data_IF_559703008468
#
_entry.id   IF_559703008468
#
_cell.length_a   1.000
_cell.length_b   1.000
_cell.length_c   1.000
_cell.angle_alpha   90.00
_cell.angle_beta   90.00
_cell.angle_gamma   90.00
#
_symmetry.space_group_name_H-M   'P 1'
#
loop_
_entity.id
_entity.type
_entity.pdbx_description
1 polymer ?
#
# COMPACT_ATOMS: atom_id res chain seq x y z
N UNK A 1 -16.74 12.84 -1.95
CA UNK A 1 -16.05 11.78 -2.50
C UNK A 1 -15.31 11.33 -1.43
N UNK A 2 -14.92 9.69 -1.65
CA UNK A 2 -14.95 9.67 -0.07
C UNK A 2 -13.33 9.24 -0.20
N UNK A 3 -12.77 8.61 1.32
CA UNK A 3 -11.17 8.75 1.17
C UNK A 3 -11.41 6.91 0.39
N UNK A 4 -9.74 6.71 -0.37
CA UNK A 4 -10.09 5.23 -0.85
C UNK A 4 -8.49 5.10 -0.33
N UNK A 5 -7.97 3.89 -0.71
CA UNK A 5 -6.86 3.13 -0.70
C UNK A 5 -6.71 2.05 -1.66
N UNK A 6 -5.13 2.17 -2.42
CA UNK A 6 -4.65 1.52 -2.92
C UNK A 6 -3.44 0.67 -2.59
N UNK A 7 -3.48 -0.56 -3.22
CA UNK A 7 -1.89 -1.06 -3.19
C UNK A 7 -1.47 -1.49 -4.54
N UNK A 8 -0.19 -1.61 -4.38
CA UNK A 8 0.83 -2.15 -5.19
C UNK A 8 1.82 -2.83 -4.45
N UNK A 9 1.72 -3.90 -5.61
CA UNK A 9 2.67 -5.34 -4.85
C UNK A 9 4.01 -5.12 -6.01
N UNK A 10 5.26 -5.54 -5.36
CA UNK A 10 6.34 -5.63 -6.48
C UNK A 10 7.42 -6.11 -5.51
N UNK A 11 8.38 -6.54 -6.26
CA UNK A 11 9.87 -7.36 -6.26
C UNK A 11 10.68 -6.23 -5.29
N UNK A 12 10.37 -5.02 -6.21
CA UNK A 12 11.44 -4.16 -5.40
C UNK A 12 10.95 -2.67 -5.94
N UNK A 13 11.24 -2.03 -4.93
CA UNK A 13 11.42 -0.48 -4.81
C UNK A 13 12.92 0.15 -5.01
N UNK A 14 12.83 0.89 -5.95
CA UNK A 14 14.16 1.80 -6.33
C UNK A 14 13.91 3.32 -6.39
N UNK A 15 14.87 4.13 -4.91
CA UNK A 15 14.76 5.49 -4.76
C UNK A 15 15.53 5.98 -6.22
N UNK A 16 15.12 6.95 -6.65
CA UNK A 16 15.71 7.87 -7.73
C UNK A 16 15.54 8.90 -7.74
N UNK A 17 16.75 9.92 -8.22
CA UNK A 17 16.73 11.60 -8.01
C UNK A 17 15.30 12.07 -8.27
N UNK A 18 15.58 13.19 -7.26
CA UNK A 18 14.38 13.80 -6.70
C UNK A 18 12.75 13.16 -6.17
N UNK A 19 13.62 12.15 -5.62
CA UNK A 19 12.24 11.67 -4.28
C UNK A 19 11.03 10.85 -5.26
N UNK A 20 11.40 10.27 -6.36
CA UNK A 20 10.87 9.10 -7.30
C UNK A 20 11.26 8.30 -6.89
N UNK A 21 10.23 7.32 -7.50
CA UNK A 21 10.13 6.00 -7.24
C UNK A 21 9.94 4.78 -8.50
N UNK A 22 11.32 3.99 -8.73
CA UNK A 22 11.06 2.89 -9.51
C UNK A 22 10.73 1.37 -9.18
N UNK A 23 9.29 0.94 -9.54
CA UNK A 23 9.04 -0.35 -9.32
C UNK A 23 8.69 -1.07 -9.98
N UNK A 24 9.77 -2.33 -9.75
CA UNK A 24 10.08 -3.54 -10.20
C UNK A 24 9.29 -4.77 -10.06
N UNK A 25 8.81 -5.43 -11.28
CA UNK A 25 7.81 -6.88 -11.05
C UNK A 25 6.61 -6.11 -10.41
N UNK A 26 5.79 -5.52 -11.29
CA UNK A 26 4.62 -5.54 -10.29
C UNK A 26 3.93 -6.71 -10.74
N UNK A 27 3.13 -6.58 -9.71
CA UNK A 27 1.85 -7.94 -9.26
C UNK A 27 0.33 -7.16 -9.22
N UNK A 28 -0.32 -8.21 -10.13
CA UNK A 28 -1.60 -7.41 -10.18
C UNK A 28 -2.55 -7.76 -8.98
N UNK A 29 -3.31 -9.16 -9.28
CA UNK A 29 -4.14 -9.61 -8.30
C UNK A 29 -3.33 -10.96 -7.90
N UNK A 30 -2.54 -11.32 -8.35
CA UNK A 30 -2.12 -12.56 -8.23
C UNK A 30 -0.76 -12.84 -8.26
N UNK A 31 0.12 -13.10 -6.98
CA UNK A 31 1.29 -13.46 -7.52
C UNK A 31 1.49 -15.15 -7.48
N UNK A 32 2.27 -16.02 -8.62
CA UNK A 32 2.61 -17.30 -8.74
C UNK A 32 4.02 -17.99 -8.19
N UNK A 33 4.21 -18.63 -7.46
CA UNK A 33 4.86 -19.91 -7.24
C UNK A 33 5.14 -20.90 -8.00
N UNK A 34 5.83 -21.90 -8.04
CA UNK A 34 5.79 -23.23 -8.71
C UNK A 34 5.34 -24.44 -7.68
N UNK A 35 5.82 -23.98 -6.75
CA UNK A 35 5.49 -25.03 -5.26
C UNK A 35 5.57 -24.18 -4.14
N UNK A 36 4.98 -24.83 -3.35
CA UNK A 36 5.05 -24.42 -1.57
C UNK A 36 5.62 -25.69 -0.87
N UNK A 37 6.47 -24.74 -0.01
CA UNK A 37 6.68 -23.62 0.44
C UNK A 37 7.73 -22.84 -0.51
N UNK A 38 7.21 -22.17 -0.49
CA UNK A 38 7.91 -20.74 -1.28
C UNK A 38 8.71 -19.60 -0.64
N UNK A 39 9.97 -19.04 -0.97
CA UNK A 39 10.08 -18.02 -0.24
C UNK A 39 10.66 -16.82 -1.20
N UNK A 40 10.34 -15.86 -1.37
CA UNK A 40 10.59 -14.46 -2.27
C UNK A 40 11.67 -13.84 -1.24
N UNK A 41 12.76 -13.50 -2.21
CA UNK A 41 13.71 -12.84 -1.69
C UNK A 41 13.16 -11.36 -0.85
N UNK A 42 12.33 -10.71 -1.70
CA UNK A 42 12.02 -9.50 -1.12
C UNK A 42 10.06 -9.56 -1.81
N UNK A 43 9.40 -8.85 -0.83
CA UNK A 43 7.98 -8.53 -1.61
C UNK A 43 7.51 -7.02 -0.78
N UNK A 44 7.83 -6.16 -1.86
CA UNK A 44 7.47 -4.62 -1.54
C UNK A 44 6.32 -4.51 -1.76
N UNK A 45 5.28 -3.08 -0.94
CA UNK A 45 4.05 -3.28 -0.78
C UNK A 45 3.91 -1.59 -1.03
N UNK A 46 3.87 -0.98 -1.32
CA UNK A 46 3.10 0.29 -1.89
C UNK A 46 1.71 1.16 -1.48
N UNK A 47 1.54 1.40 -0.45
CA UNK A 47 0.01 1.80 -0.07
C UNK A 47 -0.14 3.26 -0.79
N UNK A 48 -1.05 3.48 -1.39
CA UNK A 48 -1.80 5.02 -1.79
C UNK A 48 -3.09 5.21 -0.76
N UNK A 49 -2.72 5.93 0.25
CA UNK A 49 -4.25 6.57 0.46
C UNK A 49 -4.37 7.91 0.39
N UNK A 50 -5.60 8.33 -0.19
CA UNK A 50 -6.00 9.23 -0.79
C UNK A 50 -7.54 9.97 -0.03
N UNK A 51 -7.24 10.85 0.51
CA UNK A 51 -8.34 11.73 0.98
C UNK A 51 -8.83 13.07 0.92
N UNK A 52 -10.15 13.93 0.72
CA UNK A 52 -10.48 14.66 0.21
C UNK A 52 -9.41 15.85 1.12
N UNK A 53 -9.10 17.29 0.95
CA UNK A 53 -8.27 18.13 1.37
C UNK A 53 -8.71 18.85 2.79
N UNK A 54 -10.39 18.90 2.23
CA UNK A 54 -11.26 19.32 3.27
C UNK A 54 -11.46 18.72 4.84
N UNK A 55 -11.19 16.98 4.93
CA UNK A 55 -11.21 16.32 5.72
C UNK A 55 -10.21 15.43 5.76
N UNK A 56 -9.03 16.02 5.70
CA UNK A 56 -7.98 15.42 6.01
C UNK A 56 -7.86 14.24 7.10
N UNK A 57 -6.76 13.29 7.11
CA UNK A 57 -6.87 12.34 8.33
C UNK A 57 -6.23 12.27 9.86
N UNK A 58 -7.33 12.47 10.66
CA UNK A 58 -6.88 12.43 12.53
C UNK A 58 -6.04 11.70 12.88
N UNK A 59 -6.37 9.66 12.19
CA UNK A 59 -5.99 8.83 13.24
C UNK A 59 -5.57 7.80 11.65
N UNK A 60 -4.41 7.16 12.02
CA UNK A 60 -4.08 6.05 11.15
C UNK A 60 -3.57 4.95 11.54
N UNK A 61 -4.20 4.16 11.46
CA UNK A 61 -3.05 2.80 11.31
C UNK A 61 -3.04 1.72 10.20
N UNK A 62 -1.78 1.55 9.26
CA UNK A 62 -1.88 0.71 8.16
C UNK A 62 -2.02 -0.46 8.68
N UNK A 63 -2.36 -1.43 7.83
CA UNK A 63 -2.07 -2.83 8.69
C UNK A 63 -1.99 -4.00 7.37
N UNK A 64 -0.56 -4.38 7.47
CA UNK A 64 -0.30 -5.74 6.38
C UNK A 64 -0.97 -6.77 6.97
N UNK A 65 -1.81 -7.58 6.03
CA UNK A 65 -2.60 -8.78 6.65
C UNK A 65 -1.62 -9.88 5.81
N UNK A 66 -2.01 -11.13 6.31
CA UNK A 66 -2.08 -12.68 5.59
C UNK A 66 -3.10 -13.15 5.97
N UNK A 67 -3.97 -13.71 5.03
CA UNK A 67 -5.45 -14.48 5.53
C UNK A 67 -6.48 -14.11 6.70
N UNK A 68 -5.95 -12.42 6.69
CA UNK A 68 -6.89 -11.67 8.01
C UNK A 68 -6.22 -11.77 9.13
N UNK A 69 -4.80 -12.46 9.09
CA UNK A 69 -3.94 -12.37 10.53
C UNK A 69 -2.46 -11.37 10.55
N UNK A 70 -2.56 -10.13 10.95
CA UNK A 70 -1.52 -8.88 11.20
C UNK A 70 -0.42 -9.51 10.81
N UNK A 71 0.32 -8.77 9.60
CA UNK A 71 1.82 -9.04 9.52
C UNK A 71 2.46 -7.85 10.12
N UNK A 72 1.92 -6.85 9.69
CA UNK A 72 2.90 -5.68 10.15
C UNK A 72 1.36 -4.72 10.75
N UNK A 73 1.69 -3.74 11.83
CA UNK A 73 0.82 -3.05 12.14
C UNK A 73 1.81 -1.55 12.36
N UNK A 74 1.42 -0.82 12.02
CA UNK A 74 1.93 0.59 11.85
C UNK A 74 0.77 1.81 11.90
N UNK A 75 0.90 2.47 12.95
CA UNK A 75 -0.03 3.08 13.60
C UNK A 75 1.00 4.70 13.35
N UNK A 76 -0.09 5.48 13.12
CA UNK A 76 0.94 6.64 12.66
C UNK A 76 0.63 8.13 13.59
N UNK A 77 1.62 8.85 14.47
CA UNK A 77 1.06 9.96 15.27
C UNK A 77 0.27 11.07 14.50
N UNK A 78 0.06 11.78 15.35
CA UNK A 78 -0.75 13.09 14.49
C UNK A 78 0.01 13.65 13.93
N UNK A 79 1.52 13.79 14.75
CA UNK A 79 2.65 14.42 13.72
C UNK A 79 2.67 14.12 12.36
N UNK A 80 2.80 13.06 12.37
CA UNK A 80 3.52 12.39 11.29
C UNK A 80 2.17 12.32 10.39
N UNK A 81 1.42 12.69 10.73
CA UNK A 81 -0.12 13.32 9.71
C UNK A 81 0.08 14.65 9.77
N UNK A 82 0.33 15.44 10.31
CA UNK A 82 -0.25 16.88 10.26
C UNK A 82 0.74 17.40 9.42
N UNK A 83 2.04 17.09 9.46
CA UNK A 83 3.40 17.62 8.75
C UNK A 83 3.14 17.94 7.03
N UNK A 84 3.17 16.47 6.55
CA UNK A 84 2.72 15.95 5.15
C UNK A 84 1.25 16.54 4.63
N UNK A 85 0.43 17.00 5.94
CA UNK A 85 -1.11 17.21 5.25
C UNK A 85 -0.70 18.83 5.05
N UNK A 86 -0.62 19.59 5.80
CA UNK A 86 -0.15 21.26 6.20
C UNK A 86 0.86 21.78 5.46
N UNK A 87 1.89 20.66 4.48
CA UNK A 87 2.33 21.64 3.24
C UNK A 87 1.70 21.44 2.27
N UNK A 88 0.86 20.34 1.91
CA UNK A 88 -0.42 19.71 0.77
C UNK A 88 -1.17 20.98 0.41
N UNK A 89 -2.02 21.15 2.05
CA UNK A 89 -3.05 22.35 2.09
C UNK A 89 -2.11 23.74 1.82
N UNK A 90 -1.24 24.05 2.05
CA UNK A 90 -1.12 25.57 2.02
C UNK A 90 -0.03 25.52 0.81
N UNK A 91 0.26 24.71 0.26
CA UNK A 91 0.81 25.27 -1.03
C UNK A 91 -0.15 24.18 -2.60
N UNK A 92 -1.30 23.79 -2.32
CA UNK A 92 -2.03 23.26 -3.35
C UNK A 92 -3.01 24.29 -4.13
N UNK A 93 -3.52 24.20 -5.07
CA UNK A 93 -4.37 24.85 -5.95
C UNK A 93 -5.33 25.71 -5.42
N UNK A 94 -5.41 26.54 -4.43
CA UNK A 94 -6.50 26.92 -3.94
C UNK A 94 -7.75 27.62 -4.80
N UNK A 95 -8.93 26.59 -4.35
CA UNK A 95 -10.19 26.77 -5.49
C UNK A 95 -10.35 26.10 -6.60
N UNK A 96 -9.46 24.80 -6.49
CA UNK A 96 -9.76 23.39 -7.14
C UNK A 96 -10.97 22.56 -6.51
N UNK A 97 -11.78 22.35 -6.72
CA UNK A 97 -12.95 21.46 -5.73
C UNK A 97 -12.32 20.13 -5.63
N UNK A 98 -11.43 19.24 -6.60
CA UNK A 98 -10.87 18.01 -6.70
C UNK A 98 -9.87 17.34 -5.99
N UNK A 99 -8.96 18.16 -4.98
CA UNK A 99 -8.28 19.04 -4.13
C UNK A 99 -8.17 17.63 -3.09
N UNK A 100 -6.76 16.84 -3.17
CA UNK A 100 -6.80 15.70 -2.60
C UNK A 100 -5.19 15.69 -1.66
N UNK A 101 -5.21 15.38 -0.91
CA UNK A 101 -4.05 14.66 0.10
C UNK A 101 -3.71 12.77 -0.18
N UNK A 102 -2.38 12.92 -0.64
CA UNK A 102 -2.58 11.50 -1.22
C UNK A 102 -1.06 11.19 -0.05
N UNK A 103 -1.33 9.98 0.93
CA UNK A 103 0.02 9.67 1.50
C UNK A 103 0.47 8.38 1.10
N UNK A 104 1.99 8.42 0.52
CA UNK A 104 2.59 7.33 0.39
C UNK A 104 3.16 5.94 1.30
N UNK A 105 2.70 4.87 1.57
CA UNK A 105 3.56 4.59 2.47
C UNK A 105 4.21 3.30 1.76
N UNK A 106 5.72 2.63 2.33
CA UNK A 106 6.16 1.53 0.95
C UNK A 106 6.31 0.74 2.62
N UNK A 107 5.81 -0.74 2.15
CA UNK A 107 6.42 -2.10 3.40
C UNK A 107 7.22 -3.07 2.28
N UNK A 108 8.24 -3.42 3.06
CA UNK A 108 9.46 -4.36 2.66
C UNK A 108 9.35 -6.01 3.36
N UNK A 109 8.77 -6.80 2.70
CA UNK A 109 9.02 -8.15 3.55
C UNK A 109 9.95 -8.71 3.24
N UNK A 110 11.40 -8.68 3.72
CA UNK A 110 12.41 -9.74 3.35
C UNK A 110 13.24 -10.45 4.64
N UNK A 111 13.45 -11.93 4.46
CA UNK A 111 12.40 -13.05 3.11
C UNK A 111 10.98 -12.76 3.59
N UNK A 112 10.56 -13.16 2.28
CA UNK A 112 8.76 -13.49 2.62
C UNK A 112 8.18 -14.84 2.38
N UNK A 113 8.54 -15.47 3.12
CA UNK A 113 8.08 -17.32 3.06
C UNK A 113 6.29 -17.51 2.93
N UNK A 114 5.71 -18.21 2.50
CA UNK A 114 4.46 -18.81 2.10
C UNK A 114 4.59 -20.19 2.23
N UNK A 115 4.01 -20.57 3.14
CA UNK A 115 3.78 -22.49 3.37
C UNK A 115 2.91 -23.03 2.42
N UNK A 116 1.97 -22.54 1.81
CA UNK A 116 0.84 -22.62 1.03
C UNK A 116 0.06 -21.53 0.46
N UNK A 117 -1.28 -21.67 -0.60
CA UNK A 117 -1.63 -20.45 -0.75
C UNK A 117 -2.34 -19.52 0.08
N UNK A 118 -2.25 -18.11 -0.12
CA UNK A 118 -2.91 -17.26 1.27
C UNK A 118 -2.90 -15.58 0.05
N UNK A 119 -3.46 -15.07 1.06
CA UNK A 119 -3.89 -13.56 0.47
C UNK A 119 -3.13 -12.30 1.29
N UNK A 120 -2.93 -11.97 0.80
CA UNK A 120 -2.43 -10.50 1.43
C UNK A 120 -3.23 -9.38 0.89
N UNK A 121 -3.38 -8.76 1.98
CA UNK A 121 -4.36 -7.47 1.92
C UNK A 121 -3.88 -6.05 3.03
N UNK A 122 -3.78 -4.92 2.44
CA UNK A 122 -3.58 -3.93 3.16
C UNK A 122 -5.22 -3.34 3.53
N UNK A 123 -4.72 -2.87 4.73
CA UNK A 123 -6.04 -2.16 5.60
C UNK A 123 -5.71 -1.00 5.81
N UNK A 124 -6.37 0.12 6.35
CA UNK A 124 -6.20 1.42 6.69
C UNK A 124 -7.31 1.92 7.86
N UNK A 125 -6.99 1.66 9.08
CA UNK A 125 -8.22 1.95 9.99
C UNK A 125 -7.84 3.65 10.00
N UNK A 126 -8.98 4.15 10.13
CA UNK A 126 -9.10 6.53 10.10
C UNK A 126 -9.58 6.29 11.38
N UNK A 127 -10.28 7.35 11.62
CA UNK A 127 -11.55 8.09 12.24
C UNK A 127 -12.43 7.71 12.05
N UNK A 128 -13.01 7.66 10.09
CA UNK A 128 -14.28 7.38 9.66
C UNK A 128 -14.15 5.72 9.43
N UNK A 129 -13.34 4.69 9.94
CA UNK A 129 -13.81 3.44 9.81
C UNK A 129 -12.30 3.12 8.92
N UNK A 130 -12.61 1.59 8.42
CA UNK A 130 -11.64 0.95 7.56
C UNK A 130 -11.90 1.21 5.86
N UNK A 131 -10.39 1.46 5.70
CA UNK A 131 -9.95 1.46 4.28
C UNK A 131 -9.63 -0.04 3.52
N UNK A 132 -10.00 -0.44 2.69
CA UNK A 132 -9.58 -1.97 2.25
C UNK A 132 -8.49 -1.36 1.01
N UNK A 133 -7.37 -1.70 0.72
CA UNK A 133 -6.95 -1.95 -0.68
C UNK A 133 -6.73 -3.36 -1.46
N UNK A 134 -6.38 -3.00 -2.37
CA UNK A 134 -6.27 -4.56 -3.20
C UNK A 134 -5.72 -5.46 -2.75
N UNK A 135 -6.07 -6.87 -2.94
CA UNK A 135 -5.62 -8.24 -2.89
C UNK A 135 -4.32 -8.53 -2.76
N UNK A 136 -3.42 -9.37 -2.66
CA UNK A 136 -2.37 -10.15 -3.45
C UNK A 136 -3.07 -11.33 -3.23
N UNK A 137 -3.17 -12.12 -4.67
CA UNK A 137 -3.69 -13.72 -4.10
C UNK A 137 -1.88 -14.40 -4.39
N UNK A 138 -1.55 -15.37 -3.79
CA UNK A 138 -0.40 -16.14 -3.80
C UNK A 138 -0.89 -17.86 -4.32
N UNK A 139 -0.21 -18.11 -5.13
CA UNK A 139 -0.91 -19.14 -5.43
C UNK A 139 -0.21 -19.94 -6.42
N UNK A 140 -0.25 -21.42 -6.67
CA UNK A 140 0.16 -22.13 -7.29
C UNK A 140 0.46 -22.32 -8.86
N UNK A 141 1.15 -22.10 -10.13
CA UNK A 141 0.95 -21.88 -11.08
C UNK A 141 2.05 -20.79 -12.58
N UNK A 142 1.40 -20.45 -13.15
CA UNK A 142 2.17 -19.48 -14.35
C UNK A 142 1.25 -18.63 -14.58
N UNK A 143 2.44 -17.09 -14.58
CA UNK A 143 1.77 -16.13 -15.23
C UNK A 143 1.19 -15.96 -16.56
N UNK A 144 -0.14 -15.17 -16.30
CA UNK A 144 -0.89 -15.18 -18.29
C UNK A 144 0.74 -14.50 -19.07
N UNK A 145 0.43 -15.03 -20.11
CA UNK A 145 1.58 -13.90 -21.13
C UNK A 145 0.79 -13.03 -20.99
N UNK A 146 0.92 -12.23 -21.21
CA UNK A 146 0.67 -11.09 -22.10
C UNK A 146 0.92 -10.48 -23.67
N UNK A 147 -0.43 -10.96 -24.54
CA UNK A 147 0.45 -11.07 -25.95
C UNK A 147 -0.18 -9.83 -26.81
#
# INVERSE_FOLDING_TARGET
>A
MDRYLHTIYCDDIRLEVGNKQSLMGLYASDLFVHEFPATLPKLCIVVILVTPIDNPLRKLTVKVTKDGESLIEAPMTEEQLNQPQSEIIENGDKGNPDRRIAMNLTFMLTPFSVEKECVLRVLAETESGELRGNALRIKIGEAPQIS
#
